data_IF_818931152988
#
_entry.id   IF_818931152988
#
_cell.length_a   1.000
_cell.length_b   1.000
_cell.length_c   1.000
_cell.angle_alpha   90.00
_cell.angle_beta   90.00
_cell.angle_gamma   90.00
#
_symmetry.space_group_name_H-M   'P 1'
#
loop_
_entity.id
_entity.type
_entity.pdbx_description
1 polymer ?
#
# COMPACT_ATOMS: atom_id res chain seq x y z
N UNK A 1 8.48 -5.82 16.68
CA UNK A 1 7.29 -5.50 15.92
C UNK A 1 7.03 -5.12 14.81
N UNK A 2 6.44 -5.32 13.36
CA UNK A 2 6.58 -4.65 12.46
C UNK A 2 5.93 -3.61 11.88
N UNK A 3 5.92 -2.73 11.41
CA UNK A 3 5.34 -1.51 11.15
C UNK A 3 4.70 -1.80 9.43
N UNK A 4 3.39 -2.17 9.01
CA UNK A 4 3.28 -1.68 7.99
C UNK A 4 3.14 -0.62 6.95
N UNK A 5 3.16 -0.15 6.48
CA UNK A 5 2.88 0.78 4.99
C UNK A 5 2.09 0.47 3.92
N UNK A 6 1.12 0.98 4.05
CA UNK A 6 -0.70 0.79 2.75
C UNK A 6 -0.63 1.42 1.95
N UNK A 7 -0.58 1.32 0.79
CA UNK A 7 -1.53 2.41 0.07
C UNK A 7 -2.67 1.64 -0.86
N UNK A 8 -3.78 2.15 -0.27
CA UNK A 8 -4.48 1.59 -0.63
C UNK A 8 -5.66 2.32 -1.57
N UNK A 9 -6.01 1.72 -3.29
CA UNK A 9 -6.81 1.97 -3.95
C UNK A 9 -7.76 1.31 -4.25
N UNK A 10 -9.11 1.61 -4.45
CA UNK A 10 -9.93 1.07 -4.98
C UNK A 10 -10.58 1.38 -6.46
N UNK A 11 -10.20 0.26 -7.39
CA UNK A 11 -11.24 0.25 -8.41
C UNK A 11 -12.05 -0.93 -9.32
N UNK A 12 -13.73 -0.63 -9.63
CA UNK A 12 -14.37 -1.20 -9.69
C UNK A 12 -14.67 -2.92 -9.11
N UNK A 13 -14.84 -2.17 -7.67
CA UNK A 13 -14.75 -3.33 -6.35
C UNK A 13 -13.61 -4.36 -6.72
N UNK A 14 -12.31 -4.09 -7.01
CA UNK A 14 -10.78 -4.80 -6.63
C UNK A 14 -10.59 -3.60 -5.65
N UNK A 15 -10.04 -4.20 -4.78
CA UNK A 15 -8.63 -3.40 -3.71
C UNK A 15 -7.26 -3.71 -4.06
N UNK A 16 -6.78 -2.84 -4.46
CA UNK A 16 -5.22 -2.79 -4.62
C UNK A 16 -4.22 -2.37 -3.65
N UNK A 17 -3.79 -3.19 -3.27
CA UNK A 17 -2.81 -2.32 -1.93
C UNK A 17 -0.83 -2.33 -2.28
N UNK A 18 -0.70 -1.39 -2.45
CA UNK A 18 1.38 -1.36 -2.03
C UNK A 18 0.94 -1.50 -0.85
N UNK A 19 2.05 -2.75 -0.41
CA UNK A 19 2.64 -2.93 1.21
C UNK A 19 3.97 -2.78 1.34
N UNK A 20 4.59 -2.23 2.21
CA UNK A 20 5.70 -2.27 2.55
C UNK A 20 5.93 -2.61 4.37
N UNK A 21 7.13 -3.40 4.72
CA UNK A 21 6.99 -3.25 6.01
C UNK A 21 8.44 -3.14 6.74
N UNK A 22 8.72 -2.57 7.81
CA UNK A 22 10.14 -2.47 8.31
C UNK A 22 9.75 -2.25 10.08
N UNK A 23 10.66 -2.77 10.45
CA UNK A 23 10.65 -2.09 11.83
C UNK A 23 11.74 -0.46 12.00
N UNK A 24 12.01 -0.49 10.96
CA UNK A 24 12.76 0.86 10.97
C UNK A 24 12.01 2.36 10.50
N UNK A 25 12.08 3.15 10.96
CA UNK A 25 11.26 4.03 10.88
C UNK A 25 11.97 4.72 9.57
N UNK A 26 13.28 4.87 9.34
CA UNK A 26 13.58 6.17 8.43
C UNK A 26 13.31 4.88 6.91
N UNK A 27 13.74 3.95 7.21
CA UNK A 27 12.90 2.96 5.42
C UNK A 27 11.53 3.36 5.34
N UNK A 28 11.00 3.26 5.98
CA UNK A 28 9.07 3.80 5.88
C UNK A 28 9.13 5.36 5.50
N UNK A 29 9.78 6.03 6.21
CA UNK A 29 9.97 7.63 5.81
C UNK A 29 10.69 7.34 4.14
N UNK A 30 11.47 6.69 3.91
CA UNK A 30 11.88 6.63 2.26
C UNK A 30 10.77 6.26 1.10
N UNK A 31 10.53 5.11 1.58
CA UNK A 31 9.24 4.69 0.86
C UNK A 31 7.60 5.53 0.71
N UNK A 32 7.71 6.18 2.13
CA UNK A 32 6.22 6.52 2.13
C UNK A 32 6.87 8.32 1.28
N UNK A 33 7.92 8.79 0.93
CA UNK A 33 8.54 9.46 0.26
C UNK A 33 8.81 9.66 -1.34
N UNK A 34 8.77 7.98 -1.55
CA UNK A 34 9.43 7.70 -2.67
C UNK A 34 7.61 7.38 -3.47
N UNK A 35 6.68 6.80 -2.47
CA UNK A 35 5.37 6.51 -3.20
C UNK A 35 4.72 8.22 -4.00
N UNK A 36 4.39 8.95 -2.58
CA UNK A 36 4.32 10.37 -2.48
C UNK A 36 5.15 10.97 -3.92
N UNK A 37 6.16 10.79 -4.04
CA UNK A 37 6.29 11.66 -5.35
C UNK A 37 6.02 11.33 -6.76
N UNK A 38 6.30 9.69 -6.71
CA UNK A 38 5.91 8.79 -7.89
C UNK A 38 4.48 9.06 -8.16
N UNK A 39 3.50 9.27 -6.97
CA UNK A 39 2.12 9.14 -7.39
C UNK A 39 1.26 10.87 -6.83
N UNK A 40 2.48 11.71 -7.04
CA UNK A 40 1.75 12.90 -6.34
C UNK A 40 0.85 13.55 -7.31
N UNK A 41 0.61 12.93 -8.44
CA UNK A 41 -0.59 13.77 -9.40
C UNK A 41 -1.78 12.46 -9.36
N UNK A 42 -1.57 11.49 -8.70
CA UNK A 42 -2.82 10.15 -8.32
C UNK A 42 -3.05 10.27 -6.58
N UNK A 43 -2.77 11.14 -5.64
CA UNK A 43 -2.54 10.70 -4.47
C UNK A 43 -3.82 11.51 -3.75
N UNK A 44 -4.95 11.67 -4.79
CA UNK A 44 -6.15 11.65 -4.12
C UNK A 44 -6.78 10.64 -4.71
N UNK A 45 -6.38 9.43 -5.31
CA UNK A 45 -7.25 8.43 -6.00
C UNK A 45 -6.45 6.72 -4.96
N UNK A 46 -5.43 6.97 -4.44
CA UNK A 46 -5.34 6.19 -2.72
C UNK A 46 -5.37 6.38 -1.21
N UNK A 47 -5.22 6.08 -0.51
CA UNK A 47 -5.57 6.32 1.12
C UNK A 47 -4.38 5.15 1.57
N UNK A 48 -3.56 5.86 3.03
CA UNK A 48 -2.19 5.46 3.32
C UNK A 48 -2.77 4.98 4.96
N UNK A 49 -2.59 3.92 4.96
CA UNK A 49 -2.31 3.23 6.47
C UNK A 49 -1.36 3.00 6.88
N UNK A 50 -1.11 2.65 7.96
CA UNK A 50 0.00 2.26 9.02
C UNK A 50 -0.47 1.35 9.81
N UNK A 51 -0.63 0.37 9.65
CA UNK A 51 -0.72 -1.23 11.19
C UNK A 51 0.70 -1.67 11.38
N UNK A 52 0.35 -2.28 12.68
CA UNK A 52 1.45 -3.06 13.44
C UNK A 52 1.33 -4.34 13.42
N UNK A 53 2.35 -5.40 13.16
CA UNK A 53 1.61 -6.88 13.22
C UNK A 53 2.88 -7.58 13.66
N UNK A 54 3.30 -8.64 14.12
CA UNK A 54 3.84 -9.48 14.64
C UNK A 54 5.23 -9.99 13.48
N UNK A 55 4.94 -9.96 12.00
CA UNK A 55 5.31 -10.66 11.18
C UNK A 55 5.32 -9.59 10.08
N UNK A 56 6.34 -9.47 9.25
CA UNK A 56 6.53 -8.66 7.88
C UNK A 56 5.99 -8.75 6.63
N UNK A 57 4.72 -10.32 6.55
CA UNK A 57 4.14 -10.16 5.40
C UNK A 57 2.41 -9.88 5.53
N UNK A 58 2.20 -9.61 4.27
CA UNK A 58 0.73 -8.61 3.89
C UNK A 58 -0.13 -9.66 4.61
N UNK A 59 0.32 -11.29 4.54
CA UNK A 59 -0.88 -11.81 4.69
C UNK A 59 -1.04 -11.73 6.62
N UNK A 60 0.20 -11.76 7.34
CA UNK A 60 0.06 -11.34 8.63
C UNK A 60 -1.01 -10.15 8.64
N UNK A 61 -1.49 -9.12 7.61
CA UNK A 61 -2.56 -8.21 7.88
C UNK A 61 -3.97 -8.67 7.45
N UNK A 62 -4.00 -9.78 6.66
CA UNK A 62 -4.78 -10.12 6.15
C UNK A 62 -5.63 -10.71 7.51
N UNK A 63 -5.04 -11.65 7.97
CA UNK A 63 -5.59 -12.79 8.80
C UNK A 63 -5.68 -11.58 10.38
N UNK A 64 -4.94 -10.24 10.82
CA UNK A 64 -5.31 -9.24 11.66
C UNK A 64 -6.71 -8.96 11.36
N UNK A 65 -6.93 -8.27 9.71
CA UNK A 65 -7.73 -7.17 9.52
C UNK A 65 -8.43 -8.01 8.12
N UNK A 66 -9.58 -8.43 8.07
CA UNK A 66 -10.36 -9.58 7.03
C UNK A 66 -10.83 -8.43 6.01
N UNK A 67 -10.97 -7.00 6.21
CA UNK A 67 -10.77 -6.14 4.85
C UNK A 67 -9.64 -6.38 4.10
N UNK A 68 -9.00 -6.66 4.02
CA UNK A 68 -7.53 -7.01 3.13
C UNK A 68 -7.26 -8.33 2.49
N UNK A 69 -8.53 -9.14 2.73
CA UNK A 69 -8.15 -10.64 2.57
C UNK A 69 -7.97 -10.93 1.15
N UNK A 70 -9.06 -9.99 0.50
CA UNK A 70 -9.18 -10.25 -1.21
C UNK A 70 -7.94 -9.21 -2.00
N UNK A 71 -7.42 -8.59 -1.06
CA UNK A 71 -6.58 -7.22 -1.73
C UNK A 71 -5.56 -7.72 -2.65
N UNK A 72 -5.29 -7.33 -3.72
CA UNK A 72 -4.38 -7.45 -5.05
C UNK A 72 -2.92 -6.72 -4.11
N UNK A 73 -2.28 -7.49 -3.86
CA UNK A 73 -0.79 -6.74 -3.20
C UNK A 73 0.47 -6.99 -3.96
N UNK A 74 0.93 -5.56 -4.00
CA UNK A 74 1.71 -5.04 -4.65
C UNK A 74 3.62 -4.88 -3.69
N UNK A 75 4.16 -5.22 -4.29
CA UNK A 75 5.71 -5.02 -3.51
C UNK A 75 6.75 -4.02 -3.76
N UNK A 76 6.31 -3.17 -5.75
CA UNK A 76 7.17 -2.49 -6.34
C UNK A 76 5.71 -0.96 -5.69
N UNK A 77 6.76 0.44 -5.96
CA UNK A 77 5.98 1.47 -5.94
C UNK A 77 5.23 1.75 -7.43
N UNK A 78 6.41 1.38 -8.20
CA UNK A 78 6.31 1.86 -9.49
C UNK A 78 5.07 1.07 -10.65
N UNK A 79 5.03 -0.18 -10.12
CA UNK A 79 4.01 -0.99 -10.44
C UNK A 79 2.25 -0.56 -10.08
N UNK A 80 2.47 -0.08 -8.53
CA UNK A 80 1.15 -0.01 -7.95
C UNK A 80 0.71 1.65 -8.50
N UNK A 81 1.48 2.34 -8.89
CA UNK A 81 1.65 3.94 -9.15
C UNK A 81 1.26 3.40 -10.53
N UNK A 82 1.65 3.25 -11.36
CA UNK A 82 1.29 2.67 -12.85
C UNK A 82 -0.40 2.17 -12.84
N UNK A 83 -0.37 0.69 -12.00
CA UNK A 83 -1.81 0.48 -11.94
C UNK A 83 -3.07 1.56 -11.58
N UNK A 84 -2.41 2.65 -10.50
CA UNK A 84 -3.40 3.84 -10.35
C UNK A 84 -3.47 4.92 -11.46
N UNK A 85 -2.66 5.06 -12.11
CA UNK A 85 -2.55 6.17 -13.27
C UNK A 85 -3.45 5.76 -14.23
N UNK A 86 -3.63 3.97 -14.66
CA UNK A 86 -4.48 3.59 -15.76
C UNK A 86 -5.67 3.61 -15.12
N UNK A 87 -6.44 3.25 -13.98
CA UNK A 87 -7.17 3.54 -13.22
C UNK A 87 -7.92 4.78 -13.06
N UNK A 88 -7.11 5.87 -13.06
CA UNK A 88 -7.36 7.42 -13.39
C UNK A 88 -8.53 7.76 -14.45
N UNK A 89 -9.61 7.90 -13.38
CA UNK A 89 -10.91 7.96 -14.46
C UNK A 89 -11.61 7.26 -15.84
N UNK A 90 -11.37 6.05 -14.92
CA UNK A 90 -12.22 4.97 -15.96
C UNK A 90 -13.42 5.12 -15.20
#
# INVERSE_FOLDING_TARGET
MEIHFLAVANFDNQMSVFHFSSNDREQLNVVVKELLSAGSEISSDFSLHFLKTNNCSFESVAKMDPYFADADCYEDVGEFVALVKQNKGA
#
